data_IF_284847791991
#
_entry.id   IF_284847791991
#
_cell.length_a   1.000
_cell.length_b   1.000
_cell.length_c   1.000
_cell.angle_alpha   90.00
_cell.angle_beta   90.00
_cell.angle_gamma   90.00
#
_symmetry.space_group_name_H-M   'P 1'
#
loop_
_entity.id
_entity.type
_entity.pdbx_description
1 polymer ?
#
# COMPACT_ATOMS: atom_id res chain seq x y z
N UNK A 1 9.82 19.38 8.93
CA UNK A 1 10.25 18.01 9.84
C UNK A 1 8.92 17.61 9.69
N UNK A 2 8.50 16.19 9.50
CA UNK A 2 7.41 15.75 9.50
C UNK A 2 7.80 14.47 10.91
N UNK A 3 7.08 14.93 12.06
CA UNK A 3 7.19 14.19 13.18
C UNK A 3 6.43 13.20 13.42
N UNK A 4 6.04 11.83 13.84
CA UNK A 4 4.87 11.00 14.06
C UNK A 4 3.73 11.06 14.71
N UNK A 5 3.76 12.55 14.75
CA UNK A 5 2.32 13.33 15.60
C UNK A 5 1.84 14.02 15.00
N UNK A 6 2.49 14.00 13.70
CA UNK A 6 1.22 14.30 12.50
C UNK A 6 0.22 13.02 11.37
N UNK A 7 -0.48 13.02 12.65
CA UNK A 7 -2.05 11.73 11.80
C UNK A 7 -2.03 11.44 10.57
N UNK A 8 -2.18 12.73 10.06
CA UNK A 8 -2.63 12.45 8.18
C UNK A 8 -1.30 12.73 7.70
N UNK A 9 -0.04 12.72 7.72
CA UNK A 9 1.16 12.52 7.07
C UNK A 9 1.88 11.20 7.23
N UNK A 10 1.48 10.21 6.57
CA UNK A 10 2.41 9.05 6.96
C UNK A 10 3.87 9.65 7.47
N UNK A 11 4.39 8.87 8.69
CA UNK A 11 5.29 9.16 9.54
C UNK A 11 6.13 8.81 8.10
N UNK A 12 7.16 9.48 8.02
CA UNK A 12 8.32 9.39 6.99
C UNK A 12 9.36 10.04 7.60
N UNK A 13 10.47 9.26 7.98
CA UNK A 13 12.19 10.07 8.61
C UNK A 13 12.88 10.95 8.01
N UNK A 14 12.08 11.08 6.97
CA UNK A 14 12.80 11.24 5.33
C UNK A 14 14.08 10.52 4.84
N UNK A 15 14.37 9.73 5.57
CA UNK A 15 15.07 8.36 4.94
C UNK A 15 14.76 7.85 3.29
N UNK A 16 13.66 7.65 3.50
CA UNK A 16 13.03 7.31 1.90
C UNK A 16 12.50 8.34 1.37
N UNK A 17 11.92 8.47 0.26
CA UNK A 17 10.92 9.59 -0.53
C UNK A 17 9.57 8.25 -0.48
N UNK A 18 8.15 9.32 -0.81
CA UNK A 18 7.23 8.50 -0.06
C UNK A 18 6.78 7.58 -1.43
N UNK A 19 6.04 6.79 -1.43
CA UNK A 19 6.00 5.56 -2.14
C UNK A 19 5.41 5.45 -3.55
N UNK A 20 4.70 6.67 -4.04
CA UNK A 20 4.87 7.31 -5.33
C UNK A 20 5.83 7.79 -6.27
N UNK A 21 6.72 8.46 -5.44
CA UNK A 21 8.43 8.92 -5.39
C UNK A 21 9.47 7.58 -5.84
N UNK A 22 9.49 6.56 -5.20
CA UNK A 22 9.93 5.12 -4.82
C UNK A 22 9.50 3.98 -6.12
N UNK A 23 8.54 4.39 -6.82
CA UNK A 23 7.90 3.28 -7.09
C UNK A 23 7.70 3.87 -9.28
N UNK A 24 7.92 5.19 -9.31
CA UNK A 24 8.21 5.98 -10.08
C UNK A 24 8.38 5.26 -11.53
N UNK A 25 9.41 4.52 -11.16
CA UNK A 25 9.95 3.20 -12.18
C UNK A 25 9.79 2.22 -12.29
N UNK A 26 8.51 1.71 -11.55
CA UNK A 26 8.16 0.23 -11.54
C UNK A 26 7.25 0.21 -12.39
N UNK A 27 6.86 -1.17 -13.22
CA UNK A 27 5.88 -1.03 -14.01
C UNK A 27 4.67 -1.32 -13.48
N UNK A 28 3.56 -0.44 -13.95
CA UNK A 28 2.10 -1.03 -13.10
C UNK A 28 1.23 -2.19 -13.46
N UNK A 29 0.73 -2.87 -12.67
CA UNK A 29 0.15 -3.58 -13.08
C UNK A 29 -0.98 -3.80 -13.43
N UNK A 30 -1.35 -3.58 -14.52
CA UNK A 30 -2.66 -3.53 -15.36
C UNK A 30 -3.51 -4.56 -14.24
N UNK A 31 -4.99 -3.92 -14.14
CA UNK A 31 -6.03 -4.26 -13.77
C UNK A 31 -7.60 -3.48 -14.26
N UNK A 32 -8.45 -4.43 -14.41
CA UNK A 32 -9.98 -4.04 -14.45
C UNK A 32 -10.53 -3.34 -13.39
N UNK A 33 -11.57 -1.97 -13.83
CA UNK A 33 -12.31 -1.62 -12.85
C UNK A 33 -13.03 -2.25 -12.02
N UNK A 34 -12.91 -2.05 -10.70
CA UNK A 34 -13.45 -2.52 -9.20
C UNK A 34 -13.07 -4.13 -9.47
N UNK A 35 -11.93 -4.60 -10.14
CA UNK A 35 -11.57 -6.50 -10.14
C UNK A 35 -11.10 -6.65 -8.59
N UNK A 36 -11.40 -7.46 -8.10
CA UNK A 36 -10.45 -8.49 -7.24
C UNK A 36 -8.83 -8.37 -7.23
N UNK A 37 -8.51 -7.40 -6.92
CA UNK A 37 -6.97 -8.11 -6.28
C UNK A 37 -6.76 -8.66 -4.99
N UNK A 38 -6.05 -9.68 -5.19
CA UNK A 38 -5.42 -10.86 -4.07
C UNK A 38 -4.13 -10.68 -3.68
N UNK A 39 -3.89 -10.23 -2.57
CA UNK A 39 -2.56 -9.97 -1.71
C UNK A 39 -1.78 -11.39 -1.15
N UNK A 40 -0.61 -12.05 -1.61
CA UNK A 40 -0.55 -13.55 -1.08
C UNK A 40 0.88 -12.80 -0.44
N UNK A 41 1.35 -13.39 0.69
CA UNK A 41 3.00 -13.74 1.73
C UNK A 41 3.01 -15.17 1.35
N UNK A 42 3.93 -15.08 0.40
CA UNK A 42 4.88 -16.50 0.18
C UNK A 42 5.79 -16.55 1.35
N UNK A 43 5.33 -16.96 2.48
CA UNK A 43 5.80 -17.59 3.89
C UNK A 43 5.07 -18.77 4.48
N UNK A 44 5.97 -19.44 4.89
CA UNK A 44 5.19 -20.47 5.92
C UNK A 44 4.18 -20.23 6.76
N UNK A 45 4.40 -18.82 7.59
CA UNK A 45 3.48 -18.05 8.36
C UNK A 45 2.81 -17.04 8.20
N UNK A 46 1.90 -17.20 7.85
CA UNK A 46 0.90 -16.04 7.37
C UNK A 46 1.07 -14.33 8.60
N UNK A 47 0.83 -13.14 7.89
CA UNK A 47 0.44 -12.09 9.01
C UNK A 47 -0.66 -12.10 9.23
N UNK A 48 -0.99 -11.79 10.64
CA UNK A 48 -2.19 -11.52 11.63
C UNK A 48 -2.91 -10.47 11.01
N UNK A 49 -2.03 -9.34 10.48
CA UNK A 49 -2.78 -8.17 10.07
C UNK A 49 -2.28 -7.76 8.90
N UNK A 50 -2.97 -7.50 8.08
CA UNK A 50 -2.45 -6.66 6.69
C UNK A 50 -3.22 -5.45 5.67
N UNK A 51 -2.31 -4.51 6.15
CA UNK A 51 -3.27 -3.29 5.76
C UNK A 51 -2.80 -2.79 4.24
N UNK A 52 -3.46 -2.23 3.34
CA UNK A 52 -3.32 -1.39 2.40
C UNK A 52 -3.34 0.26 2.74
N UNK A 53 -2.40 0.62 2.10
CA UNK A 53 -2.32 2.46 1.86
C UNK A 53 -2.29 2.38 0.56
N UNK A 54 -3.53 3.78 0.41
CA UNK A 54 -3.17 4.53 -0.87
C UNK A 54 -2.52 5.84 -0.44
N UNK A 55 -1.89 5.77 -1.56
CA UNK A 55 -1.22 7.26 -1.47
C UNK A 55 -1.28 7.81 -2.42
N UNK A 56 -1.01 9.35 -2.34
CA UNK A 56 -1.34 10.22 -2.84
C UNK A 56 -0.75 11.75 -2.72
N UNK A 57 0.42 12.18 -3.78
CA UNK A 57 1.07 13.51 -3.54
C UNK A 57 1.80 13.43 -2.07
N UNK A 58 2.67 12.63 -2.00
CA UNK A 58 2.82 11.90 -0.50
C UNK A 58 2.44 12.23 0.85
N UNK A 59 0.88 11.88 0.80
CA UNK A 59 0.21 11.44 1.42
C UNK A 59 -0.42 10.24 1.91
N UNK A 60 -1.40 10.42 2.97
CA UNK A 60 -1.94 8.62 3.25
C UNK A 60 -3.46 9.20 2.51
N UNK A 61 -4.07 8.60 1.30
CA UNK A 61 -5.20 8.99 0.65
C UNK A 61 -5.84 8.09 2.43
N UNK A 62 -5.99 6.55 1.96
CA UNK A 62 -6.70 5.85 2.55
C UNK A 62 -6.15 4.62 2.83
N UNK A 63 -6.50 4.22 3.99
CA UNK A 63 -6.01 2.73 4.65
C UNK A 63 -7.53 1.60 5.05
N UNK A 64 -7.00 0.56 4.46
CA UNK A 64 -8.07 -0.63 4.59
C UNK A 64 -6.90 -1.62 5.24
N UNK A 65 -8.00 -2.37 6.21
CA UNK A 65 -7.49 -3.29 7.11
C UNK A 65 -8.52 -4.89 6.33
N UNK A 66 -7.43 -5.69 5.47
CA UNK A 66 -7.77 -6.75 5.13
C UNK A 66 -8.81 -7.89 5.65
N UNK A 67 -9.44 -8.01 6.25
CA UNK A 67 -10.43 -9.15 6.32
C UNK A 67 -10.50 -10.59 6.02
N UNK A 68 -10.26 -10.26 4.37
CA UNK A 68 -9.98 -11.70 3.50
C UNK A 68 -8.84 -10.53 2.95
N UNK A 69 -7.52 -11.38 2.56
CA UNK A 69 -6.28 -10.72 1.90
C UNK A 69 -6.47 -10.60 0.20
N UNK A 70 -7.98 -9.32 -0.20
CA UNK A 70 -8.44 -9.20 -0.99
C UNK A 70 -8.76 -7.82 -0.90
N UNK A 71 -8.70 -7.01 -1.85
CA UNK A 71 -9.19 -5.74 -2.01
C UNK A 71 -9.94 -4.96 -3.30
N UNK A 72 -11.03 -4.44 -3.47
CA UNK A 72 -11.48 -4.14 -4.53
C UNK A 72 -10.44 -2.96 -5.37
N UNK A 73 -9.73 -3.09 -6.71
CA UNK A 73 -9.36 -1.98 -7.45
C UNK A 73 -10.38 -0.88 -7.75
N UNK A 74 -9.71 0.71 -8.01
CA UNK A 74 -10.78 1.58 -8.46
C UNK A 74 -11.24 1.26 -9.47
N UNK A 75 -12.43 2.03 -9.63
CA UNK A 75 -13.90 2.02 -10.32
C UNK A 75 -12.99 3.09 -11.60
N UNK A 76 -12.07 4.03 -11.26
CA UNK A 76 -11.71 5.28 -12.44
C UNK A 76 -10.81 4.56 -12.90
N UNK A 77 -10.52 5.06 -14.24
CA UNK A 77 -9.26 4.42 -14.84
C UNK A 77 -7.91 5.84 -14.45
N UNK A 78 -6.49 4.92 -14.25
CA UNK A 78 -5.82 5.88 -13.45
C UNK A 78 -4.89 4.90 -13.20
N UNK A 79 -3.40 5.75 -12.42
CA UNK A 79 -2.41 4.87 -11.45
C UNK A 79 -2.93 5.30 -10.77
N UNK A 80 -2.87 4.00 -9.70
CA UNK A 80 -2.79 4.24 -8.09
C UNK A 80 -1.24 3.33 -7.52
N UNK A 81 -0.77 4.18 -6.29
CA UNK A 81 -0.15 3.84 -5.60
C UNK A 81 -0.45 3.29 -4.45
N UNK A 82 0.00 1.92 -4.41
CA UNK A 82 -0.04 1.43 -2.49
C UNK A 82 0.94 0.96 -2.10
N UNK A 83 1.05 0.85 -0.87
CA UNK A 83 1.27 0.00 0.17
C UNK A 83 0.85 -0.51 0.83
N UNK A 84 1.52 -1.74 0.73
CA UNK A 84 1.22 -3.86 1.44
C UNK A 84 1.48 -3.60 2.78
N UNK A 85 1.43 -3.40 4.04
CA UNK A 85 1.66 -3.60 5.34
C UNK A 85 1.19 -5.15 6.08
N UNK A 86 2.30 -5.95 6.05
CA UNK A 86 1.84 -7.18 6.57
C UNK A 86 2.66 -7.28 8.42
N UNK A 87 1.68 -7.16 9.21
CA UNK A 87 1.99 -7.94 10.74
C UNK A 87 1.99 -8.67 11.15
N UNK A 88 3.00 -9.35 11.77
CA UNK A 88 2.85 -11.00 11.81
C UNK A 88 2.65 -10.68 13.93
N UNK A 89 3.86 -9.74 14.25
CA UNK A 89 3.87 -9.57 15.69
C UNK A 89 4.35 -8.14 15.92
N UNK A 90 4.61 -8.31 17.19
CA UNK A 90 5.23 -6.26 17.93
C UNK A 90 6.09 -6.09 17.13
N UNK A 91 7.01 -7.03 16.68
CA UNK A 91 8.49 -7.13 16.10
C UNK A 91 8.67 -7.42 14.24
N UNK A 92 7.77 -8.09 14.25
CA UNK A 92 7.95 -8.52 12.36
C UNK A 92 6.87 -7.63 11.90
N UNK A 93 7.18 -6.77 11.03
CA UNK A 93 6.32 -6.00 10.54
C UNK A 93 6.88 -6.12 8.67
N UNK A 94 6.46 -6.27 7.63
CA UNK A 94 7.23 -6.25 6.10
C UNK A 94 6.13 -4.83 5.55
N UNK A 95 7.10 -4.20 4.92
CA UNK A 95 6.18 -2.95 3.76
C UNK A 95 6.75 -3.00 2.07
N UNK A 96 5.42 -3.19 1.06
CA UNK A 96 5.77 -3.29 -0.19
C UNK A 96 5.41 -2.18 -0.70
N UNK A 97 5.57 -1.20 -1.58
CA UNK A 97 5.10 -0.76 -2.26
C UNK A 97 4.90 -0.85 -4.22
N UNK A 98 3.88 -0.74 -4.35
CA UNK A 98 3.37 -1.50 -5.75
C UNK A 98 2.24 0.00 -6.69
N UNK A 99 2.59 -0.17 -8.12
CA UNK A 99 1.28 0.51 -8.53
C UNK A 99 0.63 -0.40 -9.26
N UNK A 100 -0.80 -0.16 -9.45
CA UNK A 100 -1.65 -0.44 -10.54
C UNK A 100 -2.24 0.48 -11.28
N UNK A 101 -2.82 0.53 -12.62
CA UNK A 101 -3.26 0.84 -13.97
C UNK A 101 -4.43 -0.08 -13.62
N UNK A 102 -5.63 0.97 -13.43
CA UNK A 102 -6.85 0.75 -13.69
C UNK A 102 -7.34 1.44 -15.19
N UNK A 103 -7.34 0.20 -15.79
CA UNK A 103 -7.89 -0.04 -17.92
C UNK A 103 -9.33 0.82 -18.27
#
# INVERSE_FOLDING_TARGET
MYNWLDKKKGGNSHLTPPPEETTKNIDAIAVEPNSNITIRFDTKYQPKQIEVIHWNQGEIESKIILNNEKFSAPTLPGIYVYEINGRWDETHDSAHSFRIEVK
#
